data_IF_904882188041
#
_entry.id   IF_904882188041
#
_cell.length_a   1.000
_cell.length_b   1.000
_cell.length_c   1.000
_cell.angle_alpha   90.00
_cell.angle_beta   90.00
_cell.angle_gamma   90.00
#
_symmetry.space_group_name_H-M   'P 1'
#
loop_
_entity.id
_entity.type
_entity.pdbx_description
1 polymer ?
#
# COMPACT_ATOMS: atom_id res chain seq x y z
N UNK A 1 23.11 7.90 20.37
CA UNK A 1 21.90 7.92 20.69
C UNK A 1 20.94 8.39 19.85
N UNK A 2 20.89 7.16 19.05
CA UNK A 2 20.26 7.59 17.83
C UNK A 2 18.77 8.09 17.97
N UNK A 3 18.70 9.36 17.69
CA UNK A 3 17.65 10.24 17.37
C UNK A 3 16.07 9.39 16.66
N UNK A 4 14.84 9.04 17.68
CA UNK A 4 13.75 8.97 16.40
C UNK A 4 13.69 9.44 14.88
N UNK A 5 13.99 7.79 14.01
CA UNK A 5 14.00 8.55 12.54
C UNK A 5 12.21 8.83 12.31
N UNK A 6 11.91 9.91 11.71
CA UNK A 6 10.74 10.13 11.29
C UNK A 6 10.05 8.50 10.30
N UNK A 7 10.73 8.16 9.91
CA UNK A 7 10.41 6.99 9.20
C UNK A 7 9.40 6.03 10.84
N UNK A 8 10.63 6.09 11.76
CA UNK A 8 9.65 4.64 12.72
C UNK A 8 8.51 5.78 13.74
N UNK A 9 8.42 6.91 13.49
CA UNK A 9 7.03 8.06 13.55
C UNK A 9 5.81 7.42 13.13
N UNK A 10 6.24 7.56 11.45
CA UNK A 10 5.19 6.78 10.26
C UNK A 10 4.49 5.79 10.75
N UNK A 11 5.37 4.65 10.68
CA UNK A 11 5.10 3.44 10.73
C UNK A 11 3.87 3.13 12.14
N UNK A 12 3.45 4.44 13.42
CA UNK A 12 3.07 4.24 14.16
C UNK A 12 1.41 4.45 13.69
N UNK A 13 1.47 4.33 12.55
CA UNK A 13 -0.03 4.28 11.67
C UNK A 13 -0.31 3.61 11.81
N UNK A 14 0.33 2.42 11.29
CA UNK A 14 -0.16 1.09 11.27
C UNK A 14 -0.67 0.56 12.61
N UNK A 15 -0.03 0.90 13.44
CA UNK A 15 -0.47 0.04 14.44
C UNK A 15 -1.58 0.87 15.42
N UNK A 16 -1.80 2.47 15.31
CA UNK A 16 -2.71 2.99 15.76
C UNK A 16 -3.89 3.10 14.94
N UNK A 17 -4.19 2.57 13.92
CA UNK A 17 -5.62 2.88 12.89
C UNK A 17 -6.63 1.62 13.68
N UNK A 18 -5.89 0.93 14.55
CA UNK A 18 -6.74 -0.15 15.06
C UNK A 18 -7.33 0.69 16.08
N UNK A 19 -6.88 1.31 16.57
CA UNK A 19 -7.46 1.73 18.03
C UNK A 19 -9.19 2.35 17.30
N UNK A 20 -8.95 3.84 16.23
CA UNK A 20 -10.40 4.34 15.87
C UNK A 20 -11.57 3.09 15.38
N UNK A 21 -10.65 2.43 14.85
CA UNK A 21 -11.40 1.24 13.88
C UNK A 21 -12.30 0.38 15.42
N UNK A 22 -11.61 0.07 16.07
CA UNK A 22 -12.73 -0.72 17.31
C UNK A 22 -13.56 0.28 17.78
N UNK A 23 -12.78 1.46 18.13
CA UNK A 23 -13.83 2.26 18.67
C UNK A 23 -15.44 2.85 18.00
N UNK A 24 -15.01 3.16 16.83
CA UNK A 24 -16.15 3.54 15.76
C UNK A 24 -17.16 2.00 15.73
N UNK A 25 -16.66 0.97 15.59
CA UNK A 25 -17.10 -0.43 15.73
C UNK A 25 -18.00 -0.36 17.32
N UNK A 26 -17.58 -0.52 18.00
CA UNK A 26 -18.27 -0.27 19.49
C UNK A 26 -19.21 0.68 19.48
N UNK A 27 -18.82 1.91 19.03
CA UNK A 27 -19.81 2.91 18.91
C UNK A 27 -21.11 2.67 18.26
N UNK A 28 -20.89 2.33 17.16
CA UNK A 28 -22.19 1.81 16.41
C UNK A 28 -22.81 0.54 16.90
N UNK A 29 -22.44 -0.38 17.59
CA UNK A 29 -23.16 -1.64 18.48
C UNK A 29 -23.51 -1.07 19.54
N UNK A 30 -23.46 0.18 20.29
CA UNK A 30 -23.68 0.82 21.35
C UNK A 30 -25.21 1.90 21.07
N UNK A 31 -24.84 2.38 19.86
CA UNK A 31 -26.19 3.43 19.20
C UNK A 31 -27.26 2.27 18.57
N UNK A 32 -26.63 1.01 18.06
CA UNK A 32 -27.92 0.35 17.91
C UNK A 32 -28.21 -0.20 19.38
N UNK A 33 -27.98 -0.77 19.53
CA UNK A 33 -28.40 -1.24 21.18
C UNK A 33 -29.30 -0.40 21.87
N UNK A 34 -28.90 1.04 21.97
CA UNK A 34 -29.83 1.91 22.55
C UNK A 34 -31.01 2.33 21.39
N UNK A 35 -30.95 2.02 20.32
CA UNK A 35 -31.94 2.46 19.43
C UNK A 35 -33.40 3.42 20.20
N UNK A 36 -33.89 2.25 20.98
CA UNK A 36 -35.46 2.76 21.51
C UNK A 36 -35.64 3.49 22.77
N UNK A 37 -34.07 3.41 23.56
CA UNK A 37 -33.75 4.35 24.46
C UNK A 37 -32.64 5.25 24.35
N UNK A 38 -32.39 6.15 23.48
CA UNK A 38 -31.03 6.94 23.76
C UNK A 38 -31.21 8.35 24.26
N UNK A 39 -31.67 7.97 25.56
CA UNK A 39 -31.38 8.69 26.78
C UNK A 39 -30.73 7.96 28.00
N UNK A 40 -30.08 8.15 29.02
CA UNK A 40 -29.29 7.75 29.95
C UNK A 40 -28.44 7.25 30.45
N UNK A 41 -27.55 6.27 30.72
CA UNK A 41 -25.99 5.72 31.09
C UNK A 41 -25.84 5.35 29.80
N UNK A 42 -26.12 4.26 28.87
CA UNK A 42 -25.33 4.63 27.45
C UNK A 42 -25.05 5.93 26.51
N UNK A 43 -25.66 7.38 27.10
CA UNK A 43 -25.42 8.06 26.13
C UNK A 43 -23.91 9.21 26.73
N UNK A 44 -23.59 8.54 28.24
CA UNK A 44 -22.69 9.15 28.39
C UNK A 44 -21.52 8.28 28.01
N UNK A 45 -21.92 6.58 28.17
CA UNK A 45 -20.87 5.89 27.53
C UNK A 45 -20.85 6.17 25.88
N UNK A 46 -21.30 6.49 25.32
CA UNK A 46 -21.38 6.48 24.02
C UNK A 46 -20.58 8.08 23.82
N UNK A 47 -20.70 9.04 24.53
CA UNK A 47 -20.59 10.33 24.06
C UNK A 47 -18.26 10.01 25.01
N UNK A 48 -18.43 9.14 26.06
CA UNK A 48 -16.76 9.26 26.12
C UNK A 48 -16.37 7.94 25.41
N UNK A 49 -16.44 7.19 24.35
CA UNK A 49 -16.66 6.66 23.78
C UNK A 49 -15.99 7.35 22.17
N UNK A 50 -17.01 8.37 22.02
CA UNK A 50 -16.70 9.04 20.85
C UNK A 50 -15.23 10.17 21.16
N UNK A 51 -15.11 10.90 22.07
CA UNK A 51 -14.28 11.06 22.47
C UNK A 51 -13.03 10.73 22.57
N UNK A 52 -12.89 9.58 22.93
CA UNK A 52 -11.56 8.72 22.84
C UNK A 52 -11.16 8.33 21.60
N UNK A 53 -12.54 8.24 20.74
CA UNK A 53 -12.16 7.90 19.16
C UNK A 53 -11.45 9.09 18.55
N UNK A 54 -12.25 10.01 18.74
CA UNK A 54 -11.95 11.60 18.24
C UNK A 54 -10.29 11.53 18.48
N UNK A 55 -9.98 11.72 19.78
CA UNK A 55 -8.42 11.66 20.10
C UNK A 55 -7.71 10.82 19.06
N UNK A 56 -7.91 9.18 19.32
CA UNK A 56 -7.38 8.55 18.90
C UNK A 56 -7.38 8.57 17.03
N UNK A 57 -8.38 9.27 16.37
CA UNK A 57 -8.19 9.34 14.76
C UNK A 57 -7.52 10.71 14.70
N UNK A 58 -7.12 11.62 15.91
CA UNK A 58 -6.61 12.78 15.34
C UNK A 58 -4.64 12.45 14.79
N UNK A 59 -4.86 11.55 16.38
CA UNK A 59 -3.25 10.80 15.97
C UNK A 59 -2.96 10.25 15.27
N UNK A 60 -3.90 9.32 14.84
CA UNK A 60 -3.59 8.28 13.62
C UNK A 60 -3.57 8.80 12.50
N UNK A 61 -4.04 10.36 12.04
CA UNK A 61 -4.38 11.21 10.80
C UNK A 61 -2.68 11.54 10.82
N UNK A 62 -2.67 11.97 12.12
CA UNK A 62 -1.37 12.81 12.31
C UNK A 62 0.19 11.99 11.89
N UNK A 63 0.01 10.96 12.62
CA UNK A 63 1.04 9.92 12.40
C UNK A 63 0.94 9.24 10.69
N UNK A 64 0.20 9.42 10.14
CA UNK A 64 -0.37 9.30 8.53
C UNK A 64 0.34 10.38 7.63
N UNK A 65 0.23 11.56 7.88
CA UNK A 65 0.71 12.98 7.27
C UNK A 65 2.18 12.52 7.15
N UNK A 66 2.90 12.07 8.57
CA UNK A 66 4.32 12.01 8.80
C UNK A 66 4.74 10.67 7.96
N UNK A 67 4.10 9.26 7.78
CA UNK A 67 4.10 8.68 7.13
C UNK A 67 4.14 8.67 5.29
N UNK A 68 2.88 9.60 5.20
CA UNK A 68 3.00 10.14 3.96
C UNK A 68 4.18 11.10 3.70
N UNK A 69 4.90 12.40 4.29
CA UNK A 69 5.89 12.42 4.24
C UNK A 69 7.16 12.07 3.65
N UNK A 70 7.46 10.79 3.97
CA UNK A 70 8.40 9.84 4.01
C UNK A 70 9.00 9.37 2.81
N UNK A 71 7.94 9.62 1.69
CA UNK A 71 7.95 9.60 0.25
C UNK A 71 8.25 7.71 0.30
N UNK A 72 7.49 7.02 1.44
CA UNK A 72 6.92 5.57 1.34
C UNK A 72 6.46 4.99 -0.15
N UNK A 73 5.05 6.23 0.10
CA UNK A 73 4.08 5.62 -0.54
C UNK A 73 3.79 6.69 -1.52
N UNK A 74 3.47 6.35 -2.66
CA UNK A 74 3.58 7.61 -3.88
C UNK A 74 2.60 7.43 -5.41
N UNK A 75 1.23 7.24 -5.01
CA UNK A 75 0.25 6.53 -6.38
C UNK A 75 -0.90 7.60 -5.74
N UNK A 76 -2.13 7.86 -6.82
CA UNK A 76 -2.77 8.53 -6.87
C UNK A 76 -4.12 8.10 -5.66
N UNK A 77 -4.04 6.63 -5.38
CA UNK A 77 -4.86 6.06 -4.06
C UNK A 77 -3.94 6.67 -2.81
N UNK A 78 -3.11 6.98 -2.59
CA UNK A 78 -2.42 7.93 -1.76
C UNK A 78 -2.92 9.18 -0.92
N UNK A 79 -3.42 9.71 -1.99
CA UNK A 79 -3.86 11.29 -2.26
C UNK A 79 -5.22 10.63 -1.70
N UNK A 80 -6.24 10.10 -2.24
CA UNK A 80 -7.34 10.03 -2.05
C UNK A 80 -7.77 9.19 -0.44
N UNK A 81 -6.96 8.25 -0.02
CA UNK A 81 -6.54 7.76 1.33
C UNK A 81 -5.93 9.26 2.14
N UNK A 82 -5.35 9.75 1.89
CA UNK A 82 -4.84 10.96 2.71
C UNK A 82 -6.16 12.08 3.68
N UNK A 83 -6.39 11.97 2.07
CA UNK A 83 -8.32 12.84 2.09
C UNK A 83 -9.33 12.05 3.35
N UNK A 84 -9.46 10.97 2.66
CA UNK A 84 -10.55 9.99 3.21
C UNK A 84 -10.17 9.95 4.83
N UNK A 85 -8.26 9.64 5.35
CA UNK A 85 -8.31 9.83 6.90
C UNK A 85 -8.15 11.03 6.99
N UNK A 86 -8.30 12.64 6.58
CA UNK A 86 -8.66 13.38 7.44
C UNK A 86 -10.22 13.72 7.79
N UNK A 87 -10.65 13.09 6.21
CA UNK A 87 -12.42 13.07 6.66
C UNK A 87 -12.73 12.31 7.74
N UNK A 88 -12.33 11.39 8.01
CA UNK A 88 -12.49 10.43 9.21
C UNK A 88 -12.40 11.13 10.30
N UNK A 89 -11.19 11.48 10.57
CA UNK A 89 -10.44 12.44 11.62
C UNK A 89 -12.18 13.54 12.27
N UNK A 90 -12.04 14.26 11.16
CA UNK A 90 -13.44 16.02 11.06
C UNK A 90 -14.87 15.01 11.72
N UNK A 91 -15.23 14.23 10.91
CA UNK A 91 -16.15 13.17 11.14
C UNK A 91 -15.83 12.55 12.56
N UNK A 92 -14.77 12.18 13.12
CA UNK A 92 -15.11 11.88 14.39
C UNK A 92 -15.16 12.59 15.60
N UNK A 93 -14.61 13.73 15.48
CA UNK A 93 -14.64 15.01 16.02
C UNK A 93 -16.18 15.33 15.95
N UNK A 94 -16.82 15.48 14.25
CA UNK A 94 -18.25 16.30 14.71
C UNK A 94 -18.90 15.26 15.45
N UNK A 95 -19.41 13.72 15.21
CA UNK A 95 -19.87 12.61 15.89
C UNK A 95 -19.82 13.04 17.62
N UNK A 96 -18.89 13.36 18.01
CA UNK A 96 -18.38 13.69 19.51
C UNK A 96 -19.12 14.91 19.96
N UNK A 97 -19.00 15.93 19.05
CA UNK A 97 -19.24 17.46 19.18
C UNK A 97 -21.04 17.17 19.22
N UNK A 98 -21.59 16.73 18.39
CA UNK A 98 -23.04 16.62 18.56
C UNK A 98 -23.03 15.97 19.38
N UNK A 99 -23.00 14.62 19.89
CA UNK A 99 -23.36 14.05 21.16
C UNK A 99 -23.65 14.71 22.40
N UNK A 100 -22.68 16.03 22.23
CA UNK A 100 -21.85 16.27 23.28
C UNK A 100 -23.21 17.89 23.33
N UNK A 101 -23.83 18.19 22.35
CA UNK A 101 -24.81 19.28 21.63
C UNK A 101 -25.87 18.74 21.96
N UNK A 102 -26.48 17.50 22.27
CA UNK A 102 -27.30 16.47 22.64
C UNK A 102 -28.43 16.80 21.16
N UNK A 103 -27.68 16.83 19.97
CA UNK A 103 -28.27 16.82 18.94
C UNK A 103 -28.16 15.26 18.47
N UNK A 104 -29.40 14.47 18.78
CA UNK A 104 -28.84 12.91 18.51
C UNK A 104 -29.17 12.42 17.28
N UNK A 105 -29.78 13.12 16.49
CA UNK A 105 -29.87 13.10 14.50
C UNK A 105 -28.73 13.50 13.75
N UNK A 106 -28.07 14.51 14.57
CA UNK A 106 -26.74 14.58 14.45
C UNK A 106 -25.97 13.70 14.33
N UNK A 107 -25.89 13.44 15.67
CA UNK A 107 -24.74 12.72 16.50
C UNK A 107 -24.64 11.25 15.35
N UNK A 108 -25.99 10.78 15.01
CA UNK A 108 -26.44 9.04 14.35
C UNK A 108 -25.55 9.74 13.30
N UNK A 109 -26.47 10.77 12.08
CA UNK A 109 -25.59 10.79 11.15
C UNK A 109 -24.36 10.91 10.78
N UNK A 110 -23.65 11.67 11.75
CA UNK A 110 -22.20 11.90 11.78
C UNK A 110 -21.66 10.28 11.83
N UNK A 111 -22.10 9.68 13.28
CA UNK A 111 -21.67 8.42 13.34
C UNK A 111 -21.26 7.30 11.87
N UNK A 112 -22.99 7.75 11.13
CA UNK A 112 -22.95 6.79 10.12
C UNK A 112 -21.91 6.93 9.13
N UNK A 113 -21.94 8.11 8.33
CA UNK A 113 -20.88 9.05 8.27
C UNK A 113 -19.79 8.65 7.96
N UNK A 114 -19.20 8.58 9.60
CA UNK A 114 -17.79 8.27 9.74
C UNK A 114 -17.31 6.72 9.52
N UNK A 115 -18.64 6.09 10.17
CA UNK A 115 -18.49 4.11 10.00
C UNK A 115 -18.73 4.20 8.62
N UNK A 116 -19.14 4.57 7.36
CA UNK A 116 -18.69 4.09 5.91
C UNK A 116 -17.46 4.93 5.57
N UNK A 117 -16.92 6.67 6.01
CA UNK A 117 -15.34 6.54 5.63
C UNK A 117 -14.72 5.99 6.25
N UNK A 118 -14.81 4.97 7.15
CA UNK A 118 -13.45 4.18 7.85
C UNK A 118 -13.12 2.76 7.01
N UNK A 119 -14.63 2.37 7.03
CA UNK A 119 -14.30 1.56 5.50
C UNK A 119 -13.83 1.62 4.12
N UNK A 120 -14.43 3.35 3.61
CA UNK A 120 -13.64 3.29 2.36
C UNK A 120 -12.17 3.64 2.43
N UNK A 121 -11.81 4.71 3.77
CA UNK A 121 -10.42 4.75 4.25
C UNK A 121 -9.60 3.77 4.28
N UNK A 122 -10.21 2.40 4.87
CA UNK A 122 -9.61 1.06 5.34
C UNK A 122 -9.14 0.58 3.89
N UNK A 123 -10.41 0.28 2.84
CA UNK A 123 -10.18 -0.38 1.52
C UNK A 123 -8.62 0.94 0.91
N UNK A 124 -9.04 2.06 0.41
CA UNK A 124 -7.41 2.31 0.22
C UNK A 124 -6.20 2.37 0.69
N UNK A 125 -6.38 1.80 2.11
CA UNK A 125 -5.58 1.73 2.51
C UNK A 125 -4.67 0.01 2.46
N UNK A 126 -5.55 -0.50 2.33
CA UNK A 126 -4.98 -1.80 1.96
C UNK A 126 -4.68 -1.88 0.50
N UNK A 127 -5.30 -0.85 -0.44
CA UNK A 127 -4.55 -0.89 -1.96
C UNK A 127 -2.97 -0.40 -1.73
N UNK A 128 -2.71 0.88 -1.18
CA UNK A 128 -1.47 0.95 -0.74
C UNK A 128 -0.69 -0.57 0.11
N UNK A 129 -1.24 -1.13 0.37
CA UNK A 129 -0.03 -2.36 1.11
C UNK A 129 -0.31 -3.44 0.33
N UNK A 130 -1.47 -3.58 -0.02
CA UNK A 130 -1.59 -5.11 -0.77
C UNK A 130 -1.50 -4.75 -2.35
N UNK A 131 -1.97 -3.90 -2.73
CA UNK A 131 -2.13 -3.52 -4.23
C UNK A 131 -3.73 -3.37 -4.57
N UNK A 132 -4.28 -3.41 -6.29
CA UNK A 132 -5.60 -2.77 -6.12
C UNK A 132 -6.42 -4.00 -6.08
N UNK A 133 -5.88 -5.40 -6.46
CA UNK A 133 -6.64 -6.80 -6.25
C UNK A 133 -6.54 -7.19 -4.71
N UNK A 134 -6.81 -6.68 -3.53
CA UNK A 134 -6.49 -6.96 -2.52
C UNK A 134 -8.15 -6.53 -2.02
N UNK A 135 -8.84 -6.87 -2.19
CA UNK A 135 -10.49 -7.16 -1.91
C UNK A 135 -10.60 -8.41 -1.04
N UNK A 136 -10.71 -8.10 0.28
CA UNK A 136 -10.76 -8.93 1.43
C UNK A 136 -11.01 -10.14 1.68
N UNK A 137 -10.73 -10.10 2.94
CA UNK A 137 -10.38 -11.38 3.57
C UNK A 137 -11.17 -13.09 3.66
N UNK A 138 -11.86 -12.77 2.18
CA UNK A 138 -12.46 -14.24 1.84
C UNK A 138 -12.40 -14.29 0.28
N UNK A 139 -12.13 -13.22 -0.39
CA UNK A 139 -11.27 -13.46 -2.13
C UNK A 139 -10.52 -13.87 -2.43
N UNK A 140 -10.08 -15.10 -1.83
CA UNK A 140 -8.79 -15.90 -2.25
C UNK A 140 -8.95 -15.15 -4.31
N UNK A 141 -7.94 -14.50 -4.31
CA UNK A 141 -6.88 -14.68 -5.73
C UNK A 141 -6.32 -16.15 -5.65
N UNK A 142 -7.03 -17.14 -5.50
CA UNK A 142 -5.82 -18.41 -5.23
C UNK A 142 -4.57 -18.36 -6.49
N UNK A 143 -3.51 -17.47 -5.55
CA UNK A 143 -2.29 -17.89 -6.46
C UNK A 143 -2.43 -19.05 -6.56
N UNK A 144 -2.42 -19.69 -7.39
CA UNK A 144 -2.39 -21.00 -7.98
C UNK A 144 -0.74 -21.32 -7.95
N UNK A 145 0.00 -21.78 -7.32
CA UNK A 145 0.91 -22.42 -7.00
C UNK A 145 0.86 -23.07 -8.30
N UNK A 146 1.82 -21.96 -9.52
CA UNK A 146 2.33 -22.49 -10.56
C UNK A 146 3.38 -24.01 -10.45
N UNK A 147 2.76 -25.46 -10.55
CA UNK A 147 2.72 -26.76 -10.06
C UNK A 147 4.21 -26.78 -10.46
N UNK A 148 4.78 -26.74 -9.25
CA UNK A 148 6.07 -27.38 -8.94
C UNK A 148 6.74 -28.81 -9.67
N UNK A 149 6.68 -28.89 -10.60
CA UNK A 149 7.05 -29.65 -11.34
C UNK A 149 8.36 -30.36 -10.85
N UNK A 150 8.28 -30.93 -10.49
CA UNK A 150 9.28 -31.56 -9.00
C UNK A 150 10.95 -31.66 -9.76
N UNK A 151 11.53 -31.00 -9.18
CA UNK A 151 12.58 -30.97 -8.73
C UNK A 151 13.06 -31.46 -7.03
N UNK A 152 14.18 -31.99 -6.65
CA UNK A 152 14.73 -32.69 -5.86
C UNK A 152 15.00 -31.50 -5.07
N UNK A 153 15.26 -31.68 -3.44
CA UNK A 153 15.30 -31.04 -2.50
C UNK A 153 17.30 -30.24 -2.57
N UNK A 154 17.12 -29.14 -3.07
CA UNK A 154 18.63 -28.71 -3.38
C UNK A 154 18.44 -28.00 -2.43
N UNK A 155 19.55 -27.81 -1.28
CA UNK A 155 20.25 -27.12 -0.25
C UNK A 155 19.65 -25.59 -0.38
N UNK A 156 19.04 -24.87 0.62
CA UNK A 156 18.61 -23.64 0.06
C UNK A 156 19.61 -22.35 0.36
N UNK A 157 20.88 -22.71 0.81
CA UNK A 157 22.39 -21.61 1.05
C UNK A 157 22.81 -22.05 -0.50
N UNK A 158 22.63 -23.07 -0.99
CA UNK A 158 23.33 -22.86 -2.56
C UNK A 158 22.37 -22.29 -3.64
N UNK A 159 20.93 -22.45 -3.59
CA UNK A 159 20.01 -21.75 -4.30
C UNK A 159 20.38 -20.31 -3.63
N UNK A 160 20.77 -19.71 -2.88
CA UNK A 160 20.76 -17.85 -2.54
C UNK A 160 22.17 -17.59 -3.20
N UNK A 161 23.49 -18.08 -2.86
CA UNK A 161 24.61 -18.19 -3.80
C UNK A 161 24.33 -17.75 -4.98
N UNK A 162 24.04 -19.27 -5.65
CA UNK A 162 23.63 -18.88 -7.44
C UNK A 162 22.61 -17.85 -7.75
N UNK A 163 21.66 -17.30 -6.77
CA UNK A 163 20.52 -16.68 -7.31
C UNK A 163 21.19 -15.11 -7.20
N UNK A 164 22.18 -14.99 -6.37
CA UNK A 164 22.50 -13.91 -6.19
C UNK A 164 24.02 -13.41 -7.30
N UNK A 165 24.28 -14.87 -7.78
CA UNK A 165 25.46 -14.56 -8.96
C UNK A 165 24.60 -14.52 -10.53
N UNK A 166 23.30 -14.76 -10.52
CA UNK A 166 22.31 -14.15 -11.53
C UNK A 166 22.26 -12.94 -11.17
N UNK A 167 21.84 -12.16 -10.17
CA UNK A 167 21.34 -10.80 -10.12
C UNK A 167 22.51 -10.07 -10.72
N UNK A 168 23.62 -10.21 -9.99
CA UNK A 168 24.96 -9.13 -10.43
C UNK A 168 25.17 -9.40 -11.32
N UNK A 169 25.55 -10.55 -12.06
CA UNK A 169 26.17 -10.82 -13.57
C UNK A 169 25.37 -10.41 -14.51
N UNK A 170 24.01 -10.70 -14.54
CA UNK A 170 22.56 -10.84 -15.81
C UNK A 170 22.26 -9.33 -15.90
N UNK A 171 21.91 -9.34 -14.24
CA UNK A 171 20.48 -8.31 -14.20
C UNK A 171 20.76 -7.18 -14.30
N UNK A 172 21.50 -6.77 -12.94
CA UNK A 172 21.88 -5.49 -12.32
C UNK A 172 22.58 -4.85 -13.74
N UNK A 173 23.32 -4.94 -14.83
CA UNK A 173 24.20 -4.42 -15.76
C UNK A 173 22.50 -4.31 -16.67
N UNK A 174 22.16 -4.83 -17.20
CA UNK A 174 20.71 -4.48 -17.71
C UNK A 174 19.96 -3.13 -17.35
N UNK A 175 19.84 -3.61 -15.66
CA UNK A 175 19.10 -2.69 -14.99
C UNK A 175 19.78 -1.16 -15.31
N UNK A 176 21.14 -1.33 -15.14
CA UNK A 176 22.02 -0.09 -14.70
C UNK A 176 22.38 0.85 -16.13
N UNK A 177 22.06 0.07 -17.21
CA UNK A 177 22.21 0.55 -18.86
C UNK A 177 21.35 1.38 -19.09
N UNK A 178 20.26 0.63 -18.75
CA UNK A 178 18.97 0.86 -20.08
C UNK A 178 17.48 1.10 -18.69
N UNK A 179 17.49 1.31 -17.80
CA UNK A 179 16.69 1.42 -16.76
C UNK A 179 16.90 2.88 -15.72
N UNK A 180 18.11 2.29 -15.22
CA UNK A 180 18.54 3.80 -13.67
C UNK A 180 18.66 4.87 -14.21
N UNK A 181 19.62 5.09 -15.53
CA UNK A 181 19.24 6.42 -15.74
C UNK A 181 18.30 7.38 -16.06
N UNK A 182 17.21 6.69 -16.01
CA UNK A 182 15.77 7.42 -16.03
C UNK A 182 14.78 7.96 -14.98
N UNK A 183 15.41 6.14 -14.12
CA UNK A 183 14.26 5.26 -13.29
C UNK A 183 15.31 5.32 -12.12
N UNK A 184 16.13 6.11 -11.59
CA UNK A 184 17.26 6.06 -10.79
C UNK A 184 16.90 7.70 -9.44
N UNK A 185 17.98 7.63 -8.81
CA UNK A 185 17.74 8.57 -7.78
C UNK A 185 17.74 10.02 -8.34
N UNK A 186 18.96 10.14 -9.58
CA UNK A 186 19.20 11.30 -10.23
C UNK A 186 17.85 11.89 -11.16
N UNK A 187 17.10 10.95 -11.36
CA UNK A 187 16.07 10.98 -12.65
C UNK A 187 14.80 9.76 -12.25
N UNK A 188 13.59 10.33 -11.89
CA UNK A 188 12.52 9.43 -11.26
C UNK A 188 11.04 9.60 -12.28
N UNK A 189 11.64 9.31 -13.78
CA UNK A 189 10.66 9.44 -14.97
C UNK A 189 9.31 8.74 -13.99
N UNK A 190 8.37 8.68 -14.51
CA UNK A 190 6.72 7.99 -14.13
C UNK A 190 6.85 7.81 -12.59
N UNK A 191 7.46 8.70 -11.75
CA UNK A 191 7.51 8.18 -10.68
C UNK A 191 8.19 6.87 -9.70
N UNK A 192 8.59 6.28 -11.32
CA UNK A 192 9.27 4.99 -10.72
C UNK A 192 10.84 5.27 -10.43
N UNK A 193 11.46 4.08 -9.60
CA UNK A 193 12.49 3.37 -9.11
C UNK A 193 12.79 2.42 -9.53
N UNK A 194 14.11 2.10 -10.47
CA UNK A 194 14.40 0.21 -10.36
C UNK A 194 15.86 0.07 -9.89
N UNK A 195 16.28 1.53 -9.61
CA UNK A 195 17.97 1.03 -8.57
C UNK A 195 17.80 0.52 -7.08
N UNK A 196 16.39 0.18 -6.37
CA UNK A 196 16.15 -0.64 -5.48
C UNK A 196 15.01 -1.78 -5.30
N UNK A 197 15.35 -2.50 -5.07
CA UNK A 197 14.67 -3.51 -4.96
C UNK A 197 13.02 -3.23 -4.35
N UNK A 198 12.90 -2.52 -2.96
CA UNK A 198 11.89 -2.04 -2.40
C UNK A 198 10.92 -1.14 -3.29
N UNK A 199 11.84 0.02 -4.11
CA UNK A 199 10.79 0.99 -5.07
C UNK A 199 10.59 -0.13 -6.13
N UNK A 200 11.42 -0.97 -6.96
CA UNK A 200 10.98 -1.62 -7.87
C UNK A 200 9.56 -2.39 -7.58
N UNK A 201 9.27 -2.95 -6.64
CA UNK A 201 8.43 -3.67 -5.94
C UNK A 201 7.26 -2.92 -5.88
N UNK A 202 7.34 -1.68 -5.72
CA UNK A 202 6.39 -0.65 -5.25
C UNK A 202 5.27 -0.07 -6.75
N UNK A 203 6.57 0.12 -7.75
CA UNK A 203 6.10 0.78 -8.84
C UNK A 203 6.06 2.04 -9.24
N UNK A 204 5.59 2.67 -10.26
CA UNK A 204 5.36 4.26 -10.09
C UNK A 204 4.01 4.50 -10.40
N UNK A 205 4.20 5.94 -11.56
CA UNK A 205 2.80 6.14 -11.79
C UNK A 205 1.51 5.22 -12.59
N UNK A 206 1.93 4.20 -12.96
CA UNK A 206 1.19 2.95 -13.39
C UNK A 206 0.14 2.47 -12.54
N UNK A 207 0.38 2.61 -11.46
CA UNK A 207 -0.06 2.18 -10.09
C UNK A 207 -0.10 0.28 -9.74
N UNK A 208 0.72 -0.18 -10.20
CA UNK A 208 1.23 -1.64 -10.86
C UNK A 208 2.77 -1.74 -10.45
N UNK A 209 2.85 -2.71 -9.67
CA UNK A 209 4.68 -3.20 -9.23
C UNK A 209 5.78 -3.03 -10.65
N UNK A 210 6.77 -2.68 -10.92
CA UNK A 210 7.31 -2.60 -12.07
C UNK A 210 7.71 -4.11 -11.62
N UNK A 211 7.74 -4.80 -10.74
CA UNK A 211 8.66 -6.34 -11.04
C UNK A 211 7.76 -6.71 -9.71
N UNK A 212 6.95 -7.77 -9.94
CA UNK A 212 6.06 -8.95 -9.21
C UNK A 212 6.67 -10.32 -9.03
N UNK A 213 7.40 -10.60 -7.80
CA UNK A 213 8.17 -11.71 -7.91
C UNK A 213 7.24 -12.98 -8.07
N UNK A 214 7.95 -13.73 -8.37
CA UNK A 214 7.46 -14.99 -9.58
C UNK A 214 6.24 -14.88 -10.30
N UNK A 215 5.88 -13.28 -10.45
CA UNK A 215 4.69 -13.40 -11.74
C UNK A 215 5.53 -12.57 -12.83
N UNK A 216 5.78 -13.31 -13.32
CA UNK A 216 6.73 -11.99 -14.88
C UNK A 216 5.46 -10.87 -15.55
N UNK A 217 4.06 -11.96 -15.96
CA UNK A 217 3.26 -11.33 -16.74
C UNK A 217 2.44 -10.57 -15.74
N UNK A 218 2.79 -10.45 -14.71
CA UNK A 218 2.07 -9.14 -14.07
C UNK A 218 3.27 -8.02 -13.45
N UNK A 219 4.72 -8.06 -14.07
CA UNK A 219 5.31 -7.18 -13.86
C UNK A 219 5.11 -6.06 -14.84
N UNK A 220 5.11 -4.93 -14.57
CA UNK A 220 5.13 -3.31 -15.93
C UNK A 220 6.25 -3.65 -16.24
N UNK A 221 7.70 -3.64 -15.56
CA UNK A 221 8.26 -3.74 -16.12
C UNK A 221 8.62 -4.84 -17.74
N UNK A 222 7.92 -5.67 -17.59
CA UNK A 222 8.15 -6.95 -18.66
C UNK A 222 7.01 -6.55 -19.51
N UNK A 223 5.94 -6.14 -19.09
CA UNK A 223 4.92 -5.70 -20.27
C UNK A 223 6.07 -4.44 -21.22
N UNK A 224 6.10 -3.19 -20.57
CA UNK A 224 6.84 -1.98 -21.11
C UNK A 224 7.69 -2.86 -21.82
N UNK A 225 8.83 -3.56 -21.50
CA UNK A 225 9.81 -3.50 -22.33
C UNK A 225 9.96 -5.01 -23.82
N UNK A 226 8.62 -5.19 -23.59
CA UNK A 226 7.72 -6.13 -24.73
C UNK A 226 7.03 -5.78 -25.74
N UNK A 227 6.68 -4.58 -25.43
CA UNK A 227 6.10 -3.39 -26.83
C UNK A 227 6.60 -3.48 -27.35
N UNK A 228 6.14 -3.50 -28.78
CA UNK A 228 6.70 -2.64 -29.77
C UNK A 228 7.13 -1.43 -29.91
N UNK A 229 7.83 -1.07 -30.31
CA UNK A 229 9.11 -0.12 -30.43
C UNK A 229 8.15 1.50 -30.77
N UNK A 230 7.44 1.21 -31.56
CA UNK A 230 6.14 2.60 -32.09
C UNK A 230 5.07 2.86 -31.18
N UNK A 231 4.63 1.81 -30.26
CA UNK A 231 4.05 2.25 -28.69
C UNK A 231 4.51 3.20 -27.73
N UNK A 232 3.81 4.32 -27.33
CA UNK A 232 4.26 5.02 -26.71
C UNK A 232 4.35 4.64 -24.98
N UNK A 233 4.01 3.13 -25.02
CA UNK A 233 4.33 3.08 -23.69
C UNK A 233 5.79 2.01 -23.91
N UNK A 234 6.26 2.03 -24.60
CA UNK A 234 7.54 1.09 -24.88
C UNK A 234 8.83 1.82 -24.18
N UNK A 235 9.25 0.64 -23.71
CA UNK A 235 10.62 1.22 -22.93
C UNK A 235 11.70 0.24 -22.79
N UNK A 236 12.70 1.18 -23.42
CA UNK A 236 12.90 2.65 -23.15
C UNK A 236 12.72 3.43 -24.19
N UNK A 237 12.93 4.90 -24.08
CA UNK A 237 11.97 5.45 -24.48
C UNK A 237 12.90 6.30 -25.50
N UNK A 238 12.71 6.19 -27.06
CA UNK A 238 13.65 7.29 -27.69
C UNK A 238 15.03 6.32 -28.49
N UNK A 239 16.13 7.44 -28.95
CA UNK A 239 17.38 6.36 -29.81
C UNK A 239 17.46 4.87 -29.08
N UNK A 240 17.16 4.62 -27.78
CA UNK A 240 17.66 3.09 -27.09
C UNK A 240 17.48 1.92 -28.11
N UNK A 241 18.34 1.45 -28.22
CA UNK A 241 18.12 0.23 -29.27
C UNK A 241 17.26 -1.17 -28.15
N UNK A 242 16.67 -0.63 -27.05
CA UNK A 242 16.13 -1.34 -26.33
C UNK A 242 16.86 -2.83 -25.96
N UNK A 243 16.20 -3.81 -25.07
CA UNK A 243 16.42 -4.84 -24.52
C UNK A 243 16.58 -5.90 -25.39
N UNK A 244 17.58 -6.41 -25.71
CA UNK A 244 17.67 -8.13 -26.54
C UNK A 244 16.75 -8.92 -25.73
N UNK A 245 16.57 -10.11 -27.07
CA UNK A 245 15.37 -10.95 -26.05
C UNK A 245 16.06 -12.08 -25.41
N UNK A 246 17.49 -11.82 -25.47
CA UNK A 246 18.24 -12.68 -24.29
C UNK A 246 18.27 -11.63 -22.80
N UNK A 247 18.41 -10.64 -23.10
CA UNK A 247 17.74 -9.54 -21.94
C UNK A 247 16.73 -9.82 -21.14
N UNK A 248 15.44 -9.48 -21.75
CA UNK A 248 14.54 -9.56 -21.51
C UNK A 248 13.63 -11.03 -21.32
N UNK A 249 14.57 -12.09 -21.58
CA UNK A 249 14.00 -13.29 -21.12
C UNK A 249 14.44 -13.76 -19.66
N UNK A 250 16.12 -12.95 -19.37
CA UNK A 250 16.75 -13.38 -17.92
C UNK A 250 16.18 -12.06 -17.34
N UNK A 251 15.73 -11.39 -17.84
CA UNK A 251 14.78 -10.77 -16.69
C UNK A 251 13.40 -11.58 -16.46
N UNK A 252 12.40 -11.94 -17.06
CA UNK A 252 11.48 -12.68 -17.05
C UNK A 252 11.73 -14.69 -15.87
N UNK A 253 13.10 -15.14 -16.40
CA UNK A 253 13.22 -16.06 -15.64
C UNK A 253 13.69 -15.63 -14.15
N UNK A 254 14.73 -14.43 -14.28
CA UNK A 254 15.07 -13.41 -12.64
C UNK A 254 13.38 -13.45 -11.65
N UNK A 255 12.42 -12.50 -12.37
CA UNK A 255 11.23 -12.33 -12.08
C UNK A 255 10.61 -13.55 -11.88
N UNK A 256 10.68 -14.51 -12.41
CA UNK A 256 9.50 -15.99 -12.21
C UNK A 256 10.79 -16.57 -10.79
N UNK A 257 11.83 -16.84 -10.67
CA UNK A 257 12.34 -17.23 -9.25
C UNK A 257 12.36 -16.56 -8.23
N UNK A 258 11.69 -15.27 -8.48
CA UNK A 258 11.52 -14.39 -7.02
C UNK A 258 11.91 -13.18 -6.95
N UNK A 259 12.71 -13.02 -7.94
CA UNK A 259 13.65 -11.29 -8.33
C UNK A 259 14.46 -11.32 -6.91
N UNK A 260 15.54 -12.30 -6.64
CA UNK A 260 15.99 -12.25 -5.50
C UNK A 260 17.25 -10.93 -5.84
N UNK A 261 17.70 -9.91 -5.06
CA UNK A 261 18.00 -9.20 -5.29
C UNK A 261 19.58 -9.52 -4.24
N UNK A 262 20.43 -9.83 -4.63
CA UNK A 262 21.88 -10.14 -3.26
C UNK A 262 22.84 -10.68 -4.87
#
# INVERSE_FOLDING_TARGET
>A
MDGFSLARLGNLHLVLLHLPIGFVVAAVLLEISRWKRPEGEGANYLRRLLAVNAVAALFTAAAGLVLASTGKYQSDPLEMHRWAGLGCAGLAVAAWLAQMRGRPWVARAALAALFGATVVSGHLGATLTHGPDAMVFWGGSEVKPAQATGKPAVNPAVVDKAAALVFVNEIQPVLERSCIECHGPDKIKGRLRLDSREAALLGGRSGHPAIKPGMPEASELLRRVRLPRDDDEAMPLGDDPGLSVAEIEALEKWILAGAPWH
#
